data_IF_116430185058
#
_entry.id   IF_116430185058
#
_cell.length_a   1.000
_cell.length_b   1.000
_cell.length_c   1.000
_cell.angle_alpha   90.00
_cell.angle_beta   90.00
_cell.angle_gamma   90.00
#
_symmetry.space_group_name_H-M   'P 1'
#
loop_
_entity.id
_entity.type
_entity.pdbx_description
1 polymer ?
#
# COMPACT_ATOMS: atom_id res chain seq x y z
N UNK A 1 57.94 -9.34 -41.62
CA UNK A 1 58.73 -10.57 -41.65
C UNK A 1 59.40 -11.12 -40.36
N UNK A 2 58.77 -12.09 -39.61
CA UNK A 2 58.91 -13.29 -39.30
C UNK A 2 60.24 -13.32 -38.25
N UNK A 3 59.86 -14.26 -36.88
CA UNK A 3 59.24 -15.53 -36.37
C UNK A 3 59.30 -14.81 -35.07
N UNK A 4 58.15 -15.36 -34.10
CA UNK A 4 58.28 -16.92 -33.41
C UNK A 4 59.23 -17.56 -32.83
N UNK A 5 59.22 -18.23 -31.60
CA UNK A 5 59.26 -19.40 -30.81
C UNK A 5 59.16 -19.26 -29.63
N UNK A 6 58.19 -19.07 -28.91
CA UNK A 6 57.19 -20.40 -28.56
C UNK A 6 58.30 -20.95 -27.24
N UNK A 7 57.69 -21.16 -26.14
CA UNK A 7 57.96 -22.28 -25.02
C UNK A 7 56.50 -22.33 -24.13
N UNK A 8 55.86 -23.54 -24.06
CA UNK A 8 54.57 -24.11 -23.74
C UNK A 8 54.71 -24.62 -22.63
N UNK A 9 53.91 -24.92 -22.11
CA UNK A 9 53.67 -25.98 -20.66
C UNK A 9 54.19 -25.27 -18.98
N UNK A 10 53.06 -25.75 -18.34
CA UNK A 10 51.43 -25.76 -17.96
C UNK A 10 51.08 -25.49 -16.27
N UNK A 11 50.25 -24.72 -16.08
CA UNK A 11 48.78 -25.23 -15.00
C UNK A 11 49.12 -25.22 -14.21
N UNK A 12 48.66 -23.87 -13.13
CA UNK A 12 48.05 -24.17 -12.21
C UNK A 12 47.12 -22.64 -11.66
N UNK A 13 45.83 -23.07 -11.85
CA UNK A 13 44.60 -23.08 -10.83
C UNK A 13 44.85 -22.68 -10.07
N UNK A 14 44.17 -21.44 -10.02
CA UNK A 14 43.08 -21.41 -8.67
C UNK A 14 42.51 -20.52 -9.18
N UNK A 15 40.58 -20.78 -9.32
CA UNK A 15 39.66 -20.08 -9.54
C UNK A 15 39.11 -19.40 -8.20
N UNK A 16 39.79 -17.71 -8.87
CA UNK A 16 38.84 -17.15 -7.73
C UNK A 16 37.40 -16.34 -8.77
N UNK A 17 36.41 -17.75 -8.17
CA UNK A 17 35.08 -17.31 -8.77
C UNK A 17 34.28 -15.59 -7.83
N UNK A 18 34.71 -14.69 -8.58
CA UNK A 18 34.04 -13.14 -8.41
C UNK A 18 32.25 -13.74 -8.47
N UNK A 19 31.72 -14.52 -7.17
CA UNK A 19 30.06 -14.40 -7.36
C UNK A 19 29.73 -12.79 -7.37
N UNK A 20 29.58 -12.92 -8.27
CA UNK A 20 28.37 -11.84 -8.45
C UNK A 20 27.45 -12.44 -8.01
N UNK A 21 26.81 -12.05 -7.03
CA UNK A 21 25.15 -12.68 -6.55
C UNK A 21 24.45 -11.80 -7.37
N UNK A 22 24.31 -12.72 -8.70
CA UNK A 22 23.19 -12.70 -9.16
C UNK A 22 22.05 -12.15 -8.47
N UNK A 23 21.93 -11.21 -7.74
CA UNK A 23 20.62 -11.35 -7.23
C UNK A 23 19.64 -11.72 -8.65
N UNK A 24 18.93 -12.66 -8.72
CA UNK A 24 18.08 -13.18 -9.14
C UNK A 24 16.87 -12.34 -9.25
N UNK A 25 16.42 -10.68 -10.03
CA UNK A 25 15.22 -10.46 -9.47
C UNK A 25 14.30 -10.83 -10.66
N UNK A 26 13.59 -12.07 -10.44
CA UNK A 26 12.94 -13.10 -11.17
C UNK A 26 11.71 -11.95 -11.61
N UNK A 27 11.80 -11.39 -12.88
CA UNK A 27 11.14 -10.57 -13.63
C UNK A 27 9.56 -10.89 -13.90
N UNK A 28 8.82 -11.00 -12.74
CA UNK A 28 7.34 -11.37 -12.27
C UNK A 28 6.97 -10.39 -13.93
N UNK A 29 6.52 -11.30 -14.81
CA UNK A 29 5.42 -10.28 -15.99
C UNK A 29 4.51 -9.67 -15.64
N UNK A 30 4.46 -8.50 -14.93
CA UNK A 30 3.91 -7.63 -14.71
C UNK A 30 3.05 -7.17 -15.97
N UNK A 31 2.73 -8.15 -16.58
CA UNK A 31 1.90 -7.53 -18.15
C UNK A 31 0.44 -7.87 -17.77
N UNK A 32 0.06 -7.83 -16.55
CA UNK A 32 -1.19 -7.74 -16.18
C UNK A 32 -1.52 -5.88 -16.01
N UNK A 33 -2.70 -5.54 -17.32
CA UNK A 33 -3.25 -4.55 -17.44
C UNK A 33 -3.68 -3.45 -16.33
N UNK A 34 -3.87 -4.42 -15.20
CA UNK A 34 -4.29 -3.67 -13.55
C UNK A 34 -3.71 -4.55 -12.62
N UNK A 35 -2.23 -4.49 -11.94
CA UNK A 35 -1.77 -5.10 -10.55
C UNK A 35 -2.75 -4.83 -10.04
N UNK A 36 -2.98 -5.81 -9.06
CA UNK A 36 -4.20 -5.85 -7.66
C UNK A 36 -2.88 -5.83 -6.64
N UNK A 37 -2.74 -5.30 -5.52
CA UNK A 37 -2.21 -5.18 -4.24
C UNK A 37 -3.04 -5.67 -3.02
N UNK A 38 -2.66 -6.25 -2.23
CA UNK A 38 -3.17 -6.96 -1.01
C UNK A 38 -2.62 -6.08 0.49
N UNK A 39 -3.55 -5.82 0.76
CA UNK A 39 -2.57 -5.28 2.54
C UNK A 39 -3.42 -6.19 3.64
N UNK A 40 -2.65 -6.68 4.43
CA UNK A 40 -2.67 -8.03 5.25
C UNK A 40 -1.39 -7.75 6.28
N UNK A 41 -2.28 -8.35 7.50
CA UNK A 41 -1.11 -8.45 8.53
C UNK A 41 0.02 -9.18 8.64
N UNK A 42 1.37 -8.68 8.66
CA UNK A 42 2.41 -9.50 8.74
C UNK A 42 2.49 -10.52 9.21
N UNK A 43 2.76 -11.90 8.46
CA UNK A 43 2.68 -13.25 9.67
C UNK A 43 3.93 -13.53 10.45
N UNK A 44 4.85 -12.58 10.43
CA UNK A 44 6.15 -12.24 11.44
C UNK A 44 6.10 -11.24 12.51
N UNK A 45 5.14 -10.26 11.66
CA UNK A 45 4.91 -9.28 13.15
C UNK A 45 3.73 -8.59 13.09
N UNK A 46 3.02 -9.43 14.06
CA UNK A 46 1.38 -8.76 13.83
C UNK A 46 0.84 -7.63 14.13
N UNK A 47 1.85 -6.55 14.40
CA UNK A 47 1.55 -5.35 14.69
C UNK A 47 2.16 -4.35 13.58
N UNK A 48 2.34 -5.12 12.17
CA UNK A 48 2.70 -4.53 11.06
C UNK A 48 1.97 -5.15 9.91
N UNK A 49 1.31 -4.01 8.90
CA UNK A 49 0.68 -4.06 7.95
C UNK A 49 1.63 -4.11 6.97
N UNK A 50 1.47 -5.11 5.53
CA UNK A 50 2.39 -5.24 4.92
C UNK A 50 1.38 -5.17 3.18
N UNK A 51 1.72 -4.89 2.62
CA UNK A 51 1.45 -4.57 1.30
C UNK A 51 2.70 -5.37 0.02
N UNK A 52 1.78 -6.41 -0.60
CA UNK A 52 2.30 -7.16 -1.27
C UNK A 52 1.29 -6.92 -2.87
N UNK A 53 1.90 -7.54 -3.77
CA UNK A 53 1.16 -8.09 -5.14
C UNK A 53 0.07 -9.33 -4.58
N UNK A 54 -1.02 -9.19 -5.18
CA UNK A 54 -2.19 -10.77 -4.75
C UNK A 54 -1.27 -11.51 -5.11
N UNK A 55 -1.24 -13.01 -4.84
CA UNK A 55 -0.53 -13.87 -4.81
C UNK A 55 0.70 -14.15 -4.75
N UNK A 56 1.46 -13.04 -4.50
CA UNK A 56 2.66 -13.20 -3.74
C UNK A 56 3.15 -14.04 -3.00
N UNK A 57 4.29 -15.17 -3.13
CA UNK A 57 4.72 -15.72 -2.23
C UNK A 57 4.75 -15.41 -1.20
N UNK A 58 4.79 -15.99 0.32
CA UNK A 58 4.41 -15.70 1.67
C UNK A 58 5.64 -14.47 1.86
N UNK A 59 7.35 -15.36 1.69
CA UNK A 59 8.38 -14.72 1.90
C UNK A 59 9.05 -14.00 0.92
N UNK A 60 8.25 -13.17 0.06
CA UNK A 60 8.09 -12.01 -0.78
C UNK A 60 8.03 -11.06 0.18
N UNK A 61 9.59 -9.81 0.08
CA UNK A 61 9.87 -8.73 0.84
C UNK A 61 8.55 -7.68 -0.15
N UNK A 62 7.15 -7.15 1.15
CA UNK A 62 6.93 -6.02 0.88
C UNK A 62 7.18 -5.31 -0.09
N UNK A 63 6.24 -4.47 -0.73
CA UNK A 63 5.99 -3.21 -1.59
C UNK A 63 6.02 -1.88 -0.61
N UNK A 64 5.64 -1.84 0.81
CA UNK A 64 4.82 -1.37 1.55
C UNK A 64 5.10 -1.78 3.08
N UNK A 65 4.87 -1.00 3.98
CA UNK A 65 4.98 -1.37 5.35
C UNK A 65 3.50 -0.43 6.18
N UNK A 66 3.07 -0.63 7.03
CA UNK A 66 2.36 0.41 7.73
C UNK A 66 2.25 -0.43 9.14
N UNK A 67 2.98 1.09 9.97
CA UNK A 67 3.37 0.35 11.56
C UNK A 67 2.20 1.85 12.21
N UNK A 68 2.11 1.14 13.64
CA UNK A 68 1.55 2.27 14.29
C UNK A 68 2.78 3.23 14.75
N UNK A 69 2.24 4.24 15.46
CA UNK A 69 3.85 5.41 15.71
C UNK A 69 3.98 4.71 17.43
N UNK A 70 5.02 4.29 17.81
CA UNK A 70 5.20 4.49 19.01
C UNK A 70 4.87 5.52 20.06
N UNK A 71 5.13 6.43 20.10
CA UNK A 71 4.88 7.42 20.59
C UNK A 71 3.73 8.23 20.41
N UNK A 72 2.78 8.08 19.12
CA UNK A 72 1.68 8.88 19.07
C UNK A 72 0.46 8.01 19.14
N UNK A 73 -0.52 7.89 19.81
CA UNK A 73 -1.31 7.25 19.38
C UNK A 73 -2.32 7.75 18.18
N UNK A 74 -2.77 7.11 17.54
CA UNK A 74 -3.66 7.47 16.01
C UNK A 74 -3.08 7.49 15.33
N UNK A 75 -1.37 7.56 15.05
CA UNK A 75 -0.69 8.11 14.11
C UNK A 75 0.09 6.73 13.52
N UNK A 76 0.06 6.64 11.85
CA UNK A 76 0.57 5.26 11.42
C UNK A 76 1.88 5.63 10.54
N UNK A 77 2.59 5.38 10.46
CA UNK A 77 3.87 5.30 9.63
C UNK A 77 3.90 4.26 8.17
N UNK A 78 4.42 5.00 7.17
CA UNK A 78 4.64 4.01 5.69
C UNK A 78 5.69 4.24 5.43
N UNK A 79 6.33 3.09 5.45
CA UNK A 79 7.83 2.42 4.63
C UNK A 79 7.60 2.25 3.41
N UNK A 80 8.62 2.35 2.69
CA UNK A 80 8.66 1.56 1.34
C UNK A 80 9.81 0.22 1.80
N UNK A 81 8.90 -0.82 1.74
CA UNK A 81 9.56 -2.35 2.33
C UNK A 81 9.35 -2.31 3.82
N UNK A 82 10.09 -2.81 4.00
CA UNK A 82 10.39 -3.10 5.58
C UNK A 82 10.53 -2.02 6.88
N UNK A 83 10.52 -1.45 7.78
CA UNK A 83 10.86 -0.68 8.28
C UNK A 83 12.45 -0.87 8.97
N UNK A 84 13.60 -0.09 8.17
CA UNK A 84 14.86 -0.51 8.26
C UNK A 84 15.23 -0.35 9.47
N UNK A 85 15.41 -1.75 10.51
CA UNK A 85 16.35 -1.43 11.90
C UNK A 85 17.68 -0.41 11.72
N UNK A 86 18.19 -0.03 11.13
CA UNK A 86 19.35 1.00 10.74
C UNK A 86 18.72 2.24 10.99
N UNK A 87 17.87 2.62 10.60
CA UNK A 87 17.41 3.63 10.26
C UNK A 87 17.63 4.39 9.13
N UNK A 88 18.86 4.27 8.16
CA UNK A 88 19.13 4.42 7.30
C UNK A 88 18.54 4.96 6.41
N UNK A 89 17.22 3.72 5.94
CA UNK A 89 15.84 4.52 5.31
C UNK A 89 14.75 4.89 6.12
N UNK A 90 14.42 5.96 5.75
CA UNK A 90 13.26 6.69 6.72
C UNK A 90 11.96 5.98 6.28
N UNK A 91 11.03 7.09 6.86
CA UNK A 91 9.64 6.82 6.78
C UNK A 91 9.58 7.29 5.00
N UNK A 92 8.10 7.03 4.56
CA UNK A 92 8.09 7.75 2.81
C UNK A 92 6.74 8.81 3.53
N UNK A 93 5.90 8.43 4.64
CA UNK A 93 5.44 9.01 4.83
C UNK A 93 4.01 8.64 6.42
N UNK A 94 3.20 9.24 6.49
CA UNK A 94 2.47 9.02 7.77
C UNK A 94 0.74 9.63 7.52
N UNK A 95 0.20 8.63 8.31
CA UNK A 95 -1.67 9.42 8.90
C UNK A 95 -1.63 9.27 10.33
N UNK A 96 -2.33 10.70 10.04
CA UNK A 96 -2.70 10.84 11.51
C UNK A 96 -4.23 11.11 11.58
N UNK A 97 -4.98 10.41 12.25
CA UNK A 97 -6.68 10.41 12.53
C UNK A 97 -6.97 11.64 13.04
N UNK A 98 -7.47 12.48 12.53
CA UNK A 98 -7.75 13.71 12.76
C UNK A 98 -8.89 13.87 13.90
N UNK A 99 -9.98 13.16 13.30
CA UNK A 99 -11.71 13.31 13.68
C UNK A 99 -11.74 11.65 13.39
N UNK A 100 -13.32 11.38 13.24
CA UNK A 100 -14.00 10.12 12.87
C UNK A 100 -14.22 10.07 11.23
N UNK A 101 -14.36 11.19 11.03
CA UNK A 101 -14.79 11.54 9.56
C UNK A 101 -13.74 12.19 8.63
N UNK A 102 -12.12 12.52 9.63
CA UNK A 102 -11.24 13.07 8.84
C UNK A 102 -9.32 12.42 9.27
N UNK A 103 -8.78 12.55 8.37
CA UNK A 103 -7.40 11.83 8.54
C UNK A 103 -6.32 12.84 7.56
N UNK A 104 -5.03 13.54 8.09
CA UNK A 104 -4.19 13.80 7.86
C UNK A 104 -3.05 12.84 7.03
N UNK A 105 -2.62 13.53 6.09
CA UNK A 105 -1.35 12.45 5.35
C UNK A 105 -0.46 13.57 5.17
N UNK A 106 0.76 12.52 5.20
CA UNK A 106 2.33 13.43 4.19
C UNK A 106 2.98 12.06 3.53
N UNK A 107 2.51 12.24 2.68
CA UNK A 107 3.47 11.11 1.80
C UNK A 107 4.36 11.90 0.76
N UNK A 108 5.92 11.64 1.33
CA UNK A 108 6.79 11.90 0.06
C UNK A 108 7.02 13.30 0.11
N UNK A 109 6.49 14.47 1.27
CA UNK A 109 6.42 15.62 1.91
C UNK A 109 5.28 16.33 1.34
N UNK A 110 4.46 15.86 0.68
CA UNK A 110 3.09 16.20 -0.12
C UNK A 110 2.04 16.06 1.59
N UNK A 111 1.82 17.32 1.67
CA UNK A 111 0.77 17.20 2.96
C UNK A 111 -0.69 16.75 2.14
N UNK A 112 -1.69 16.33 2.57
CA UNK A 112 -2.79 15.89 2.07
C UNK A 112 -3.80 15.38 3.45
N UNK A 113 -5.04 15.54 2.92
CA UNK A 113 -6.33 15.53 3.40
C UNK A 113 -7.03 14.55 3.36
N UNK A 114 -7.66 13.65 3.78
CA UNK A 114 -8.64 12.55 3.68
C UNK A 114 -9.91 13.12 4.44
N UNK A 115 -11.44 13.25 3.71
CA UNK A 115 -12.15 13.14 4.13
C UNK A 115 -13.39 12.14 4.04
N UNK A 116 -14.35 11.72 5.45
CA UNK A 116 -15.36 11.43 4.60
C UNK A 116 -17.18 12.17 4.18
N UNK A 117 -17.38 11.73 3.15
CA UNK A 117 -18.93 12.36 3.31
C UNK A 117 -19.52 11.34 4.24
N UNK A 118 -20.55 12.02 5.13
CA UNK A 118 -21.43 11.35 6.00
C UNK A 118 -22.93 11.33 4.86
N UNK A 119 -23.30 11.59 4.17
CA UNK A 119 -24.13 11.83 3.16
C UNK A 119 -24.24 10.72 2.21
N UNK A 120 -22.79 10.51 1.75
CA UNK A 120 -23.16 10.12 0.27
C UNK A 120 -21.75 8.86 0.57
N UNK A 121 -21.42 8.67 1.97
CA UNK A 121 -20.26 7.59 2.11
C UNK A 121 -19.18 7.41 0.98
N UNK A 122 -18.87 8.80 0.35
CA UNK A 122 -17.66 8.99 -0.59
C UNK A 122 -16.30 9.24 -0.09
N UNK A 123 -15.06 9.19 -0.09
CA UNK A 123 -14.25 9.64 0.66
C UNK A 123 -13.76 10.99 -0.68
N UNK A 124 -13.12 12.22 -0.17
CA UNK A 124 -12.71 13.20 -0.96
C UNK A 124 -10.64 13.11 -0.45
N UNK A 125 -10.58 12.83 -1.58
CA UNK A 125 -8.54 13.49 -1.75
C UNK A 125 -8.05 14.12 -1.70
N UNK A 126 -7.85 15.60 -0.99
CA UNK A 126 -6.90 16.66 -1.14
C UNK A 126 -5.56 16.97 -0.73
N UNK A 127 -4.76 18.35 -1.44
CA UNK A 127 -3.56 17.96 -1.30
C UNK A 127 -2.48 17.24 -2.32
N UNK A 128 -3.65 16.70 -2.75
CA UNK A 128 -2.18 15.38 -3.90
C UNK A 128 -1.57 16.53 -4.96
N UNK A 129 -0.66 15.94 -5.60
CA UNK A 129 -0.08 15.98 -6.64
C UNK A 129 -1.15 16.59 -8.07
N UNK A 130 -1.78 15.42 -8.10
CA UNK A 130 -2.46 15.19 -9.14
C UNK A 130 -3.85 15.57 -8.93
N UNK A 131 -3.92 16.78 -8.20
CA UNK A 131 -5.31 17.40 -7.60
C UNK A 131 -5.95 16.77 -6.78
N UNK A 132 -7.67 16.94 -6.76
CA UNK A 132 -8.47 15.85 -6.03
C UNK A 132 -8.99 15.06 -6.35
N UNK A 133 -8.55 14.11 -5.24
CA UNK A 133 -9.23 12.44 -5.82
C UNK A 133 -10.14 12.21 -4.75
N UNK A 134 -11.04 11.33 -5.64
CA UNK A 134 -12.20 10.55 -4.83
C UNK A 134 -12.22 9.12 -5.23
N UNK A 135 -12.46 8.12 -3.40
CA UNK A 135 -13.10 7.38 -3.39
C UNK A 135 -14.54 7.50 -3.43
N UNK A 136 -15.38 7.11 -4.71
CA UNK A 136 -16.94 6.58 -4.60
C UNK A 136 -17.58 5.15 -4.22
N UNK A 137 -18.15 5.30 -3.32
CA UNK A 137 -19.07 4.24 -3.09
C UNK A 137 -19.55 3.26 -3.73
N UNK A 138 -19.43 2.25 -4.12
CA UNK A 138 -20.46 1.51 -5.45
C UNK A 138 -21.39 1.42 -4.93
N UNK A 139 -23.17 1.99 -5.36
CA UNK A 139 -24.40 1.06 -4.68
C UNK A 139 -24.68 -0.17 -4.85
N UNK A 140 -24.12 -0.21 -6.43
CA UNK A 140 -24.57 -1.76 -6.52
C UNK A 140 -23.77 -2.45 -5.39
N UNK A 141 -23.13 -2.78 -5.01
CA UNK A 141 -22.48 -3.40 -4.28
C UNK A 141 -22.97 -2.80 -2.35
N UNK A 142 -23.55 -1.91 -2.29
CA UNK A 142 -24.09 -1.51 -1.08
C UNK A 142 -23.14 -0.57 -0.23
N UNK A 143 -22.34 -0.16 -1.37
CA UNK A 143 -20.85 0.25 -0.27
C UNK A 143 -20.26 -0.23 -0.07
N UNK A 144 -19.43 -1.15 0.12
CA UNK A 144 -18.74 -2.17 -0.08
C UNK A 144 -17.38 -2.25 -1.14
N UNK A 145 -18.14 -1.73 -2.00
CA UNK A 145 -16.53 -1.62 -3.11
C UNK A 145 -16.37 -0.06 -3.17
N UNK A 146 -15.33 0.73 -3.25
CA UNK A 146 -14.66 1.86 -3.32
C UNK A 146 -13.94 1.86 -4.70
N UNK A 147 -14.47 3.08 -5.50
CA UNK A 147 -13.66 3.46 -6.44
C UNK A 147 -12.90 4.74 -6.67
N UNK A 148 -11.79 4.63 -6.94
CA UNK A 148 -10.71 6.03 -6.68
C UNK A 148 -11.04 7.05 -8.17
N UNK A 149 -11.07 8.24 -7.80
CA UNK A 149 -11.18 8.80 -9.31
C UNK A 149 -10.89 10.60 -9.03
N UNK A 150 -10.01 10.21 -9.80
CA UNK A 150 -9.34 12.20 -10.10
C UNK A 150 -10.74 13.09 -10.47
N UNK A 151 -10.44 14.29 -10.70
CA UNK A 151 -11.70 15.01 -10.90
C UNK A 151 -12.21 15.05 -12.19
N UNK A 152 -11.45 14.17 -13.17
CA UNK A 152 -12.09 14.23 -14.64
C UNK A 152 -13.16 13.12 -14.51
N UNK A 153 -12.92 12.11 -13.43
CA UNK A 153 -14.05 11.22 -13.38
C UNK A 153 -13.06 9.84 -13.78
N UNK A 154 -11.57 9.88 -14.49
CA UNK A 154 -11.21 8.92 -14.57
C UNK A 154 -10.84 7.56 -13.52
N UNK A 155 -11.07 6.31 -13.56
CA UNK A 155 -11.07 5.63 -12.52
C UNK A 155 -9.35 5.40 -12.49
N UNK A 156 -8.62 5.40 -11.15
CA UNK A 156 -7.40 5.16 -10.57
C UNK A 156 -6.77 3.88 -10.26
N UNK A 157 -7.88 3.18 -9.01
CA UNK A 157 -7.79 2.44 -8.42
C UNK A 157 -9.40 1.73 -8.25
N UNK A 158 -9.63 0.69 -7.18
CA UNK A 158 -10.81 0.27 -6.88
C UNK A 158 -10.71 -1.16 -5.94
N UNK A 159 -11.25 -0.61 -4.58
CA UNK A 159 -10.95 -1.87 -3.37
C UNK A 159 -11.59 -3.66 -4.20
N UNK A 160 -11.38 -4.26 -4.08
CA UNK A 160 -11.93 -5.60 -3.61
C UNK A 160 -12.33 -6.04 -2.43
N UNK A 161 -13.47 -6.59 -2.29
CA UNK A 161 -13.89 -6.90 -0.92
C UNK A 161 -14.30 -8.77 -1.56
N UNK A 162 -13.38 -9.24 -0.36
CA UNK A 162 -13.92 -10.69 -0.61
C UNK A 162 -15.01 -10.73 0.58
N UNK A 163 -16.27 -11.79 0.19
CA UNK A 163 -17.67 -11.81 0.75
C UNK A 163 -17.52 -11.84 2.16
N UNK A 164 -18.14 -11.37 3.31
CA UNK A 164 -18.31 -11.75 4.37
C UNK A 164 -16.69 -11.79 5.14
N UNK A 165 -16.26 -11.28 5.75
CA UNK A 165 -15.15 -11.71 6.52
C UNK A 165 -14.18 -10.52 7.03
N UNK A 166 -13.48 -10.15 8.11
CA UNK A 166 -12.65 -9.59 8.53
C UNK A 166 -11.33 -9.88 7.73
N UNK A 167 -11.39 -9.88 6.79
CA UNK A 167 -10.11 -10.19 5.82
C UNK A 167 -9.34 -9.16 5.07
N UNK A 168 -8.09 -9.38 4.22
CA UNK A 168 -7.13 -8.40 3.88
C UNK A 168 -7.52 -7.86 2.92
N UNK A 169 -7.48 -6.42 2.72
CA UNK A 169 -7.88 -5.66 2.08
C UNK A 169 -7.30 -5.29 0.67
N UNK A 170 -8.19 -5.61 -0.62
CA UNK A 170 -7.44 -5.85 -2.45
C UNK A 170 -7.79 -4.53 -3.06
N UNK A 171 -6.57 -4.08 -3.44
CA UNK A 171 -6.77 -2.83 -3.94
C UNK A 171 -6.31 -3.24 -5.52
N UNK A 172 -7.02 -3.16 -6.78
CA UNK A 172 -7.11 -3.06 -8.03
C UNK A 172 -6.47 -1.85 -8.59
N UNK A 173 -5.75 -1.83 -9.32
CA UNK A 173 -5.05 -0.31 -9.94
C UNK A 173 -5.25 -0.27 -11.36
N UNK A 174 -6.29 0.45 -11.54
CA UNK A 174 -6.83 0.62 -12.95
C UNK A 174 -6.21 1.64 -14.29
N UNK A 175 -4.86 1.90 -13.80
CA UNK A 175 -3.37 2.42 -14.91
C UNK A 175 -2.32 1.85 -14.41
N UNK A 176 -1.52 2.22 -15.29
CA UNK A 176 -0.25 2.20 -15.15
C UNK A 176 0.78 2.41 -14.20
N UNK A 177 1.40 1.27 -13.46
CA UNK A 177 2.43 2.06 -12.38
C UNK A 177 3.02 2.91 -12.02
N UNK A 178 2.81 4.13 -11.57
CA UNK A 178 2.77 5.51 -10.59
C UNK A 178 2.99 4.96 -9.31
N UNK A 179 4.07 4.71 -8.57
CA UNK A 179 4.62 4.41 -7.17
C UNK A 179 3.58 5.58 -6.73
N UNK A 180 3.40 7.17 -6.77
CA UNK A 180 2.59 8.07 -5.93
C UNK A 180 1.10 7.66 -5.60
N UNK A 181 0.50 7.13 -7.09
CA UNK A 181 -0.62 6.88 -7.07
C UNK A 181 -0.66 5.85 -6.26
N UNK A 182 0.06 4.65 -6.31
CA UNK A 182 0.08 3.86 -5.69
C UNK A 182 -0.25 3.65 -4.10
N UNK A 183 1.12 4.61 -3.66
CA UNK A 183 0.48 4.94 -2.24
C UNK A 183 -0.41 5.27 -1.50
N UNK A 184 -0.70 6.40 -2.56
CA UNK A 184 -1.90 6.94 -2.34
C UNK A 184 -3.25 6.26 -2.31
N UNK A 185 -3.17 5.57 -3.20
CA UNK A 185 -4.41 4.65 -3.23
C UNK A 185 -4.34 3.90 -2.24
N UNK A 186 -3.38 3.29 -1.68
CA UNK A 186 -2.87 1.76 -0.37
C UNK A 186 -3.67 2.64 0.49
N UNK A 187 -2.35 3.80 0.81
CA UNK A 187 -2.32 4.56 2.26
C UNK A 187 -4.02 5.10 2.50
N UNK A 188 -4.67 5.59 1.79
CA UNK A 188 -5.71 6.22 1.62
C UNK A 188 -7.42 5.24 1.89
N UNK A 189 -7.20 4.27 0.95
CA UNK A 189 -8.44 3.21 0.98
C UNK A 189 -7.89 2.27 2.10
N UNK A 190 -6.94 1.98 2.72
CA UNK A 190 -6.83 1.29 4.09
C UNK A 190 -7.97 2.29 5.40
N UNK A 191 -6.92 3.47 5.22
CA UNK A 191 -7.63 5.04 6.34
C UNK A 191 -9.62 5.00 6.51
N UNK A 192 -9.87 5.01 4.73
CA UNK A 192 -11.23 5.10 4.11
C UNK A 192 -12.02 3.81 4.83
N UNK A 193 -11.43 2.68 4.91
CA UNK A 193 -12.47 1.29 5.69
C UNK A 193 -11.70 1.35 6.81
N UNK A 194 -11.08 1.65 7.87
CA UNK A 194 -11.01 2.06 9.16
C UNK A 194 -12.47 3.29 9.71
N UNK A 195 -11.99 4.38 8.76
CA UNK A 195 -12.90 5.24 9.29
C UNK A 195 -14.66 4.58 8.95
N UNK A 196 -14.71 4.36 7.69
CA UNK A 196 -16.06 3.43 7.60
C UNK A 196 -16.50 2.41 8.66
N UNK A 197 -15.18 1.97 9.77
CA UNK A 197 -15.94 0.90 10.34
C UNK A 197 -16.13 1.47 12.03
N UNK A 198 -15.42 2.34 11.67
CA UNK A 198 -15.57 3.37 12.85
C UNK A 198 -17.02 4.13 13.30
N UNK A 199 -17.66 4.33 11.58
CA UNK A 199 -18.73 5.19 11.61
C UNK A 199 -20.21 4.26 11.92
N UNK A 200 -19.38 3.25 11.20
CA UNK A 200 -20.50 2.20 11.55
C UNK A 200 -20.96 1.96 13.36
N UNK A 201 -19.65 1.65 14.10
CA UNK A 201 -19.41 0.95 15.07
C UNK A 201 -20.65 1.97 16.15
N UNK A 202 -20.27 3.07 15.67
CA UNK A 202 -20.74 4.37 16.67
C UNK A 202 -22.23 4.53 16.33
N UNK A 203 -22.64 4.24 15.23
CA UNK A 203 -24.33 4.28 15.21
C UNK A 203 -25.06 3.16 15.45
N UNK A 204 -24.19 2.13 15.61
CA UNK A 204 -24.91 0.98 16.58
C UNK A 204 -24.88 0.93 17.83
N UNK A 205 -23.97 1.80 18.52
CA UNK A 205 -23.79 1.93 19.90
C UNK A 205 -24.57 2.89 20.32
N UNK A 206 -25.30 4.13 19.66
CA UNK A 206 -26.01 4.85 19.78
C UNK A 206 -27.48 4.45 19.76
N UNK A 207 -27.85 3.40 18.81
CA UNK A 207 -29.23 2.45 18.52
C UNK A 207 -29.35 1.60 19.73
N UNK A 208 -28.55 1.03 20.41
CA UNK A 208 -28.41 0.42 21.69
C UNK A 208 -28.83 0.86 22.90
N UNK A 209 -28.09 2.25 22.89
CA UNK A 209 -27.95 2.99 23.80
C UNK A 209 -30.27 3.34 23.85
N UNK A 210 -29.98 3.94 22.71
CA UNK A 210 -31.86 4.26 22.89
C UNK A 210 -32.92 3.30 22.93
N UNK A 211 -32.59 1.85 22.44
CA UNK A 211 -34.01 0.62 22.91
C UNK A 211 -33.26 -0.21 24.39
N UNK A 212 -32.27 0.75 24.79
CA UNK A 212 -32.05 -0.34 26.66
C UNK A 212 -32.90 0.85 27.55
N UNK A 213 -33.55 1.92 26.91
CA UNK A 213 -34.50 3.04 28.02
C UNK A 213 -36.20 2.57 28.34
#
# INVERSE_FOLDING_TARGET
MTSFFSRHFSKASSDANSSYLETNTGTYDYTSTSPTLCISTSTTNPGLLVVQYDGAPQNTLPLYSIAPHAMSPGMLIVYRGLPDPTGQMGPIGHITCSSETSAELNMRGCAMKLKMSQLSGDFSVTGTPMGKLKWKASQLTGGSTLTLCDSNGKKLAKTKTKKAGFGDQKIEMLVPYDEMVVEIAVVTAYQAKAMAERAINSVVEVMQAVSGS
#
